data_IF_970555008519
#
_entry.id   IF_970555008519
#
_cell.length_a   1.000
_cell.length_b   1.000
_cell.length_c   1.000
_cell.angle_alpha   90.00
_cell.angle_beta   90.00
_cell.angle_gamma   90.00
#
_symmetry.space_group_name_H-M   'P 1'
#
loop_
_entity.id
_entity.type
_entity.pdbx_description
1 polymer ?
#
# COMPACT_ATOMS: atom_id res chain seq x y z
N UNK A 1 -29.37 -16.21 34.57
CA UNK A 1 -28.11 -17.37 33.86
C UNK A 1 -28.15 -16.99 32.69
N UNK A 2 -29.17 -17.26 31.85
CA UNK A 2 -29.37 -16.99 30.79
C UNK A 2 -29.41 -15.55 29.84
N UNK A 3 -30.08 -14.67 30.94
CA UNK A 3 -29.63 -13.23 30.21
C UNK A 3 -28.05 -12.58 29.83
N UNK A 4 -27.34 -13.27 31.25
CA UNK A 4 -25.68 -12.89 31.23
C UNK A 4 -25.23 -13.77 30.31
N UNK A 5 -25.20 -15.03 29.58
CA UNK A 5 -24.98 -15.14 28.94
C UNK A 5 -25.01 -14.71 27.11
N UNK A 6 -26.42 -14.52 26.86
CA UNK A 6 -26.48 -13.65 26.33
C UNK A 6 -25.65 -12.63 25.45
N UNK A 7 -25.67 -11.20 27.07
CA UNK A 7 -24.82 -10.26 27.38
C UNK A 7 -23.25 -10.17 26.66
N UNK A 8 -22.92 -11.57 26.94
CA UNK A 8 -21.36 -12.05 26.83
C UNK A 8 -21.02 -12.29 25.44
N UNK A 9 -22.11 -13.28 24.84
CA UNK A 9 -21.60 -13.62 23.48
C UNK A 9 -22.50 -11.98 22.32
N UNK A 10 -22.75 -11.32 22.26
CA UNK A 10 -22.66 -10.12 22.40
C UNK A 10 -21.39 -9.00 21.75
N UNK A 11 -20.88 -9.24 23.48
CA UNK A 11 -19.68 -8.49 23.72
C UNK A 11 -18.80 -9.05 22.94
N UNK A 12 -18.51 -10.54 22.49
CA UNK A 12 -17.58 -11.22 22.26
C UNK A 12 -17.60 -10.90 20.40
N UNK A 13 -18.78 -11.04 20.23
CA UNK A 13 -18.96 -11.06 18.69
C UNK A 13 -19.17 -9.44 17.99
N UNK A 14 -19.15 -8.36 19.05
CA UNK A 14 -18.25 -6.97 19.24
C UNK A 14 -17.38 -6.92 18.85
N UNK A 15 -16.57 -7.73 19.93
CA UNK A 15 -14.82 -7.89 20.32
C UNK A 15 -14.57 -8.47 18.90
N UNK A 16 -15.14 -9.45 18.33
CA UNK A 16 -14.63 -10.09 16.88
C UNK A 16 -14.72 -9.18 16.10
N UNK A 17 -15.66 -8.77 15.75
CA UNK A 17 -16.09 -7.24 14.75
C UNK A 17 -14.80 -6.52 14.85
N UNK A 18 -14.27 -5.73 16.23
CA UNK A 18 -13.94 -4.57 16.66
C UNK A 18 -12.00 -5.32 16.61
N UNK A 19 -11.61 -6.47 16.70
CA UNK A 19 -10.53 -7.07 16.76
C UNK A 19 -10.08 -7.30 15.45
N UNK A 20 -11.07 -6.73 14.58
CA UNK A 20 -10.65 -6.99 13.03
C UNK A 20 -9.60 -5.83 12.81
N UNK A 21 -8.53 -6.06 12.90
CA UNK A 21 -7.82 -4.53 12.02
C UNK A 21 -7.07 -3.98 13.11
N UNK A 22 -6.79 -3.88 13.81
CA UNK A 22 -5.52 -3.51 14.20
C UNK A 22 -3.98 -3.75 13.34
N UNK A 23 -3.88 -4.95 12.86
CA UNK A 23 -2.76 -5.51 11.94
C UNK A 23 -2.98 -5.16 10.49
N UNK A 24 -4.40 -5.40 9.81
CA UNK A 24 -4.70 -5.37 8.77
C UNK A 24 -4.52 -4.00 7.79
N UNK A 25 -4.38 -2.34 8.85
CA UNK A 25 -4.81 -1.28 8.37
C UNK A 25 -3.84 -0.95 7.18
N UNK A 26 -2.34 -1.74 6.59
CA UNK A 26 -1.79 -1.57 5.37
C UNK A 26 -1.94 -2.17 4.62
N UNK A 27 -2.75 -3.25 4.37
CA UNK A 27 -2.58 -4.02 3.26
C UNK A 27 -4.32 -4.01 2.49
N UNK A 28 -4.07 -3.80 1.10
CA UNK A 28 -5.32 -3.41 0.43
C UNK A 28 -5.64 -4.64 -0.35
N UNK A 29 -6.54 -4.46 -0.81
CA UNK A 29 -7.28 -5.98 -2.02
C UNK A 29 -6.18 -6.13 -2.72
N UNK A 30 -5.68 -5.64 -3.32
CA UNK A 30 -4.50 -6.02 -4.26
C UNK A 30 -3.32 -6.64 -3.33
N UNK A 31 -3.15 -6.48 -2.51
CA UNK A 31 -2.41 -6.95 -1.76
C UNK A 31 -2.86 -8.71 -1.32
N UNK A 32 -4.25 -8.74 -1.15
CA UNK A 32 -4.58 -10.25 -0.71
C UNK A 32 -4.51 -11.20 -1.97
N UNK A 33 -4.81 -10.32 -3.21
CA UNK A 33 -4.81 -11.15 -4.55
C UNK A 33 -3.81 -11.38 -5.02
N UNK A 34 -2.87 -10.72 -4.73
CA UNK A 34 -1.28 -11.12 -5.01
C UNK A 34 -0.58 -12.10 -4.22
N UNK A 35 -1.04 -12.14 -2.92
CA UNK A 35 -0.61 -12.88 -1.34
C UNK A 35 -1.25 -14.59 -2.19
N UNK A 36 -2.24 -14.74 -2.66
CA UNK A 36 -2.75 -15.71 -3.04
C UNK A 36 -2.50 -16.28 -4.09
N UNK A 37 -2.31 -15.68 -5.44
CA UNK A 37 -1.53 -15.93 -6.62
C UNK A 37 0.07 -16.27 -6.65
N UNK A 38 0.85 -15.53 -5.67
CA UNK A 38 1.95 -16.18 -5.57
C UNK A 38 2.23 -16.84 -4.53
N UNK A 39 1.51 -17.11 -3.69
CA UNK A 39 1.87 -18.34 -2.52
C UNK A 39 2.78 -17.50 -1.30
N UNK A 40 2.78 -16.41 -1.15
CA UNK A 40 3.32 -15.15 -0.36
C UNK A 40 2.67 -15.01 1.20
N UNK A 41 3.20 -15.02 2.10
CA UNK A 41 1.92 -13.81 3.30
C UNK A 41 2.48 -13.04 3.52
N UNK A 42 1.71 -12.51 4.75
CA UNK A 42 1.86 -10.91 5.37
C UNK A 42 3.17 -11.17 6.01
N UNK A 43 4.03 -12.22 6.41
CA UNK A 43 5.16 -12.24 7.06
C UNK A 43 6.41 -11.60 5.87
N UNK A 44 6.27 -12.76 5.03
CA UNK A 44 7.42 -12.17 3.96
C UNK A 44 6.72 -10.71 3.28
N UNK A 45 6.02 -10.18 2.79
CA UNK A 45 5.67 -8.95 2.13
C UNK A 45 6.03 -7.70 3.15
N UNK A 46 5.81 -8.00 4.89
CA UNK A 46 6.26 -6.95 5.85
C UNK A 46 7.77 -7.00 5.95
N UNK A 47 8.71 -8.73 5.66
CA UNK A 47 9.66 -8.42 5.78
C UNK A 47 10.16 -7.78 4.81
N UNK A 48 9.89 -7.24 3.83
CA UNK A 48 10.51 -6.34 2.57
C UNK A 48 10.27 -4.69 2.65
N UNK A 49 9.71 -4.65 4.01
CA UNK A 49 9.56 -3.11 4.08
C UNK A 49 10.25 -2.46 5.25
N UNK A 50 11.57 -1.68 5.20
CA UNK A 50 12.19 -1.51 5.70
C UNK A 50 11.90 -0.01 6.67
N UNK A 51 12.42 0.08 7.60
CA UNK A 51 12.47 1.11 8.78
C UNK A 51 12.89 2.45 7.75
N UNK A 52 12.18 3.84 7.20
CA UNK A 52 11.10 4.15 7.73
C UNK A 52 9.77 3.82 6.53
N UNK A 53 9.69 2.46 6.21
CA UNK A 53 8.78 2.59 4.78
C UNK A 53 9.56 2.83 3.81
N UNK A 54 10.47 1.76 3.51
CA UNK A 54 11.52 1.74 2.08
C UNK A 54 11.49 0.26 1.63
N UNK A 55 10.93 -0.05 0.67
CA UNK A 55 10.39 -1.35 0.44
C UNK A 55 11.52 -1.59 -0.39
N UNK A 56 12.15 -2.92 -0.29
CA UNK A 56 13.71 -3.38 -0.44
C UNK A 56 13.55 -3.96 -2.36
N UNK A 57 14.66 -3.75 -2.63
CA UNK A 57 14.89 -3.96 -4.02
C UNK A 57 15.75 -5.24 -4.77
N UNK A 58 15.87 -5.46 -5.60
CA UNK A 58 16.64 -6.76 -6.29
C UNK A 58 16.03 -7.93 -5.58
N UNK A 59 15.26 -8.41 -4.71
CA UNK A 59 14.48 -10.00 -4.69
C UNK A 59 13.47 -10.34 -5.58
N UNK A 60 14.00 -11.39 -6.25
CA UNK A 60 13.21 -11.92 -7.30
C UNK A 60 11.57 -11.82 -7.14
N UNK A 61 11.23 -12.58 -6.06
CA UNK A 61 9.73 -12.90 -5.53
C UNK A 61 9.39 -11.62 -5.17
N UNK A 62 9.86 -10.41 -4.59
CA UNK A 62 9.31 -9.41 -3.84
C UNK A 62 8.67 -8.75 -4.82
N UNK A 63 9.87 -8.62 -6.39
CA UNK A 63 9.24 -7.93 -7.79
C UNK A 63 8.04 -8.61 -8.18
N UNK A 64 8.35 -9.47 -7.84
CA UNK A 64 6.72 -10.54 -8.48
C UNK A 64 5.56 -10.13 -8.03
N UNK A 65 5.77 -9.49 -6.44
CA UNK A 65 4.60 -9.21 -5.91
C UNK A 65 4.59 -7.68 -6.29
N UNK A 66 5.40 -6.94 -5.91
CA UNK A 66 5.24 -5.87 -6.74
C UNK A 66 4.67 -5.45 -7.89
N UNK A 67 4.76 -6.01 -8.79
CA UNK A 67 4.48 -6.30 -10.02
C UNK A 67 2.99 -6.64 -10.44
N UNK A 68 2.84 -7.99 -9.60
CA UNK A 68 1.05 -7.66 -9.53
C UNK A 68 0.21 -7.27 -8.89
N UNK A 69 0.87 -6.66 -7.97
CA UNK A 69 0.18 -5.42 -6.99
C UNK A 69 0.02 -4.34 -7.89
N UNK A 70 0.98 -4.04 -8.48
CA UNK A 70 0.82 -2.73 -9.20
C UNK A 70 0.09 -3.12 -10.75
N UNK A 71 -0.26 -3.82 -11.09
CA UNK A 71 -1.07 -4.64 -12.39
C UNK A 71 -2.15 -4.50 -11.94
N UNK A 72 -2.49 -5.24 -10.78
CA UNK A 72 -4.14 -4.64 -9.79
C UNK A 72 -4.72 -3.72 -9.39
N UNK A 73 -3.55 -2.57 -8.90
CA UNK A 73 -3.87 -1.98 -8.87
C UNK A 73 -4.13 -0.83 -10.12
N UNK A 74 -3.99 -0.66 -11.12
CA UNK A 74 -3.76 -0.12 -12.56
C UNK A 74 -2.35 0.29 -12.69
N UNK A 75 -1.85 0.85 -11.47
CA UNK A 75 -0.71 1.44 -11.88
C UNK A 75 0.54 1.18 -12.83
N UNK A 76 0.42 0.11 -13.00
CA UNK A 76 1.43 -0.67 -14.15
C UNK A 76 0.54 -0.76 -14.97
N UNK A 77 0.94 -0.75 -16.66
CA UNK A 77 -0.32 -1.57 -17.60
C UNK A 77 0.37 -2.98 -17.68
N UNK A 78 -0.32 -3.82 -18.57
CA UNK A 78 0.50 -5.10 -19.13
C UNK A 78 1.74 -4.92 -20.07
N UNK A 79 2.25 -3.82 -20.17
CA UNK A 79 3.36 -4.15 -20.92
C UNK A 79 4.82 -3.36 -20.40
N UNK A 80 4.40 -3.32 -18.44
CA UNK A 80 5.18 -3.12 -17.52
C UNK A 80 5.58 -1.73 -17.46
N UNK A 81 4.96 -0.95 -18.07
CA UNK A 81 4.86 0.90 -17.95
C UNK A 81 4.19 1.21 -17.20
N UNK A 82 4.75 2.15 -16.17
CA UNK A 82 3.91 3.23 -15.22
C UNK A 82 2.44 4.01 -16.38
N UNK A 83 1.51 3.94 -15.69
CA UNK A 83 0.28 4.68 -15.70
C UNK A 83 0.31 5.86 -15.50
N UNK A 84 0.71 6.68 -15.07
CA UNK A 84 0.88 8.16 -14.47
C UNK A 84 -0.64 8.64 -14.41
N UNK A 85 -1.51 8.80 -14.79
CA UNK A 85 -2.88 9.34 -14.19
C UNK A 85 -3.95 8.44 -13.43
N UNK A 86 -3.31 7.16 -13.50
CA UNK A 86 -3.76 6.13 -12.14
C UNK A 86 -2.89 6.90 -11.30
N UNK A 87 -1.59 6.84 -10.89
CA UNK A 87 -0.65 7.33 -9.81
C UNK A 87 -1.35 8.91 -9.78
N UNK A 88 -1.52 9.70 -10.27
CA UNK A 88 -2.01 10.90 -9.76
C UNK A 88 -3.43 10.74 -9.52
N UNK A 89 -4.46 9.95 -9.37
CA UNK A 89 -5.28 9.89 -9.20
C UNK A 89 -5.52 9.07 -7.60
N UNK A 90 -4.59 7.75 -7.48
CA UNK A 90 -4.30 7.10 -6.38
C UNK A 90 -3.58 7.92 -5.30
N UNK A 91 -2.46 8.50 -5.88
CA UNK A 91 -1.45 9.03 -4.64
C UNK A 91 -2.17 10.04 -3.12
N UNK A 92 -3.06 11.18 -4.09
CA UNK A 92 -3.44 11.97 -2.71
C UNK A 92 -4.75 11.50 -1.80
N UNK A 93 -5.03 10.07 -2.36
CA UNK A 93 -5.92 9.90 -1.34
C UNK A 93 -4.98 8.45 -0.33
N UNK A 94 -3.90 7.50 -1.07
CA UNK A 94 -3.43 6.42 -0.98
C UNK A 94 -2.76 6.99 0.46
N UNK A 95 -1.81 7.82 0.23
CA UNK A 95 -0.74 8.42 0.80
C UNK A 95 -0.61 9.34 2.15
N UNK A 96 -2.04 9.91 1.71
CA UNK A 96 -2.63 11.07 2.71
C UNK A 96 -3.58 9.91 3.89
N UNK A 97 -4.12 9.14 3.55
CA UNK A 97 -4.60 8.27 4.36
C UNK A 97 -3.46 7.33 5.29
N UNK A 98 -2.17 7.07 4.38
CA UNK A 98 -1.30 6.28 5.35
C UNK A 98 -0.54 7.08 5.92
N UNK A 99 -0.53 8.41 5.95
CA UNK A 99 0.62 8.95 6.96
C UNK A 99 -0.34 9.82 7.84
N UNK A 100 -1.46 9.48 7.80
CA UNK A 100 -2.66 10.08 9.10
C UNK A 100 -3.07 11.60 9.04
N UNK A 101 -3.20 11.75 7.66
CA UNK A 101 -3.78 13.11 7.57
C UNK A 101 -4.21 13.07 6.30
N UNK A 102 -5.72 12.29 6.55
CA UNK A 102 -6.85 12.80 5.19
C UNK A 102 -7.56 13.90 4.99
N UNK A 103 -7.41 14.46 5.90
CA UNK A 103 -8.07 16.45 5.15
C UNK A 103 -6.67 17.26 5.16
N UNK A 104 -5.70 17.04 4.62
CA UNK A 104 -4.08 17.74 4.57
C UNK A 104 -4.84 18.97 3.53
N UNK A 105 -4.70 20.19 3.73
CA UNK A 105 -4.76 21.22 2.77
C UNK A 105 -4.43 21.36 1.62
N UNK A 106 -5.27 21.41 0.44
CA UNK A 106 -4.74 21.25 -1.21
C UNK A 106 -4.33 19.93 -1.23
N UNK A 107 -4.49 18.67 -0.93
CA UNK A 107 -4.36 17.47 -0.92
C UNK A 107 -3.85 16.96 -2.20
N UNK A 108 -4.39 17.56 -3.04
CA UNK A 108 -4.57 16.91 -4.61
C UNK A 108 -3.54 17.66 -5.10
N UNK A 109 -2.87 19.10 -4.89
CA UNK A 109 -1.93 20.19 -5.48
C UNK A 109 -1.03 19.25 -4.71
N UNK A 110 -0.80 19.24 -3.51
CA UNK A 110 0.69 18.61 -2.89
C UNK A 110 0.82 17.62 -3.19
N UNK A 111 -0.23 16.49 -3.52
CA UNK A 111 0.43 15.30 -4.24
C UNK A 111 0.71 15.25 -5.39
N UNK A 112 0.41 15.91 -6.27
CA UNK A 112 0.90 16.42 -7.58
C UNK A 112 2.13 16.75 -7.80
N UNK A 113 2.43 18.06 -7.29
CA UNK A 113 3.83 18.34 -7.01
C UNK A 113 4.99 17.13 -6.46
N UNK A 114 4.74 16.41 -5.33
CA UNK A 114 5.23 15.16 -5.10
C UNK A 114 5.85 14.28 -6.24
N UNK A 115 4.66 13.65 -6.53
CA UNK A 115 4.58 13.00 -7.62
C UNK A 115 5.26 12.98 -8.59
N UNK A 116 5.25 14.69 -9.19
CA UNK A 116 6.35 15.37 -10.27
C UNK A 116 7.70 14.83 -9.44
N UNK A 117 7.71 15.29 -8.73
CA UNK A 117 9.27 15.12 -8.00
C UNK A 117 9.67 13.83 -8.34
N UNK A 118 8.83 12.80 -8.16
CA UNK A 118 9.41 11.57 -7.55
C UNK A 118 9.42 11.16 -9.35
N UNK A 119 8.71 11.60 -9.87
CA UNK A 119 8.70 10.73 -11.81
C UNK A 119 10.00 10.27 -12.33
N UNK A 120 11.17 11.87 -11.80
CA UNK A 120 12.59 11.16 -12.13
C UNK A 120 13.56 9.83 -11.47
N UNK A 121 13.15 9.46 -10.45
CA UNK A 121 13.56 8.12 -9.91
C UNK A 121 12.95 6.98 -10.23
N UNK A 122 11.66 6.48 -11.03
CA UNK A 122 10.98 5.54 -11.29
C UNK A 122 11.69 4.87 -12.62
N UNK A 123 13.12 5.04 -12.64
CA UNK A 123 13.83 4.36 -14.18
C UNK A 123 14.92 3.44 -12.83
N UNK A 124 13.81 2.10 -12.73
CA UNK A 124 14.02 0.63 -12.91
C UNK A 124 14.33 -0.32 -14.01
N UNK A 125 14.97 -1.37 -13.30
CA UNK A 125 15.38 -2.62 -14.63
C UNK A 125 14.10 -2.96 -15.10
N UNK A 126 12.58 -2.98 -14.03
CA UNK A 126 11.99 -3.70 -14.78
C UNK A 126 10.44 -2.39 -14.23
N UNK A 127 9.32 -3.13 -14.79
CA UNK A 127 8.18 -2.10 -14.08
C UNK A 127 8.13 -2.12 -12.76
N UNK A 128 8.39 -3.52 -12.03
CA UNK A 128 8.16 -3.78 -10.47
C UNK A 128 9.46 -2.96 -9.98
N UNK A 129 10.48 -3.04 -10.37
CA UNK A 129 11.24 -2.07 -10.47
C UNK A 129 11.19 -0.83 -9.80
N UNK A 130 10.60 -0.01 -11.07
CA UNK A 130 10.17 1.38 -11.48
C UNK A 130 9.42 1.53 -10.51
N UNK A 131 7.94 0.63 -10.08
CA UNK A 131 7.21 1.04 -9.00
C UNK A 131 8.12 0.81 -7.32
N UNK A 132 8.77 0.16 -7.25
CA UNK A 132 9.54 0.43 -6.26
C UNK A 132 10.37 1.60 -5.53
N UNK A 133 10.92 2.00 -6.96
CA UNK A 133 11.81 2.86 -6.39
C UNK A 133 10.87 4.56 -6.78
N UNK A 134 9.78 4.24 -7.46
CA UNK A 134 8.78 5.38 -7.11
C UNK A 134 7.85 5.67 -6.05
N UNK A 135 7.27 4.50 -5.37
CA UNK A 135 6.74 4.32 -4.15
C UNK A 135 7.75 4.66 -2.82
N UNK A 136 9.05 4.54 -3.40
CA UNK A 136 10.14 4.05 -1.89
C UNK A 136 10.31 6.25 -2.10
N UNK A 137 10.31 7.00 -3.63
CA UNK A 137 10.25 8.12 -3.35
C UNK A 137 9.17 9.10 -2.91
N UNK A 138 7.91 8.21 -3.02
CA UNK A 138 6.53 8.81 -2.37
C UNK A 138 6.43 8.99 -0.94
N UNK A 139 7.08 7.74 -0.36
CA UNK A 139 6.78 7.81 1.12
C UNK A 139 8.24 8.64 1.68
N UNK A 140 8.93 8.88 1.45
CA UNK A 140 10.04 9.87 1.69
C UNK A 140 9.69 11.70 1.99
N UNK A 141 8.72 11.80 0.83
CA UNK A 141 8.45 13.23 0.84
C UNK A 141 7.11 13.09 1.33
N UNK A 142 6.31 12.11 1.18
CA UNK A 142 5.04 12.16 2.24
C UNK A 142 5.43 12.57 3.68
N UNK A 143 6.12 11.47 4.00
CA UNK A 143 6.48 11.49 5.78
C UNK A 143 7.39 12.70 6.02
N UNK A 144 7.71 13.65 5.67
CA UNK A 144 8.37 14.65 5.74
C UNK A 144 7.33 16.12 5.70
N UNK A 145 6.03 15.81 5.12
CA UNK A 145 4.94 16.72 5.54
C UNK A 145 4.69 16.47 7.16
#
# INVERSE_FOLDING_TARGET
MTEFLKHIFIILSVFQVFAIDVDNRFYTLEDYICMEQLGVDKAFVSSHVNEPFVLSRGVEQFNEYADCWAKEAGLLDYDDRLVYPVWESFVPNYMFNFIRKPYYPNKEEVAREILNACKPTAVGDSGADSVILLANCLFAEFMAL
#
